data_IF_953646608382
#
_entry.id   IF_953646608382
#
_cell.length_a   1.000
_cell.length_b   1.000
_cell.length_c   1.000
_cell.angle_alpha   90.00
_cell.angle_beta   90.00
_cell.angle_gamma   90.00
#
_symmetry.space_group_name_H-M   'P 1'
#
loop_
_entity.id
_entity.type
_entity.pdbx_description
1 polymer ?
#
# COMPACT_ATOMS: atom_id res chain seq x y z
N UNK A 1 12.89 13.54 -6.29
CA UNK A 1 12.58 13.27 -5.27
C UNK A 1 11.44 13.78 -4.35
N UNK A 2 10.66 12.42 -4.36
CA UNK A 2 9.29 13.26 -3.36
C UNK A 2 9.72 13.18 -2.03
N UNK A 3 9.41 14.09 -0.82
CA UNK A 3 9.72 14.02 0.44
C UNK A 3 9.03 13.80 1.57
N UNK A 4 9.47 13.21 2.59
CA UNK A 4 8.30 13.79 3.58
C UNK A 4 7.54 15.36 4.46
N UNK A 5 6.49 14.43 4.27
CA UNK A 5 5.77 15.40 4.87
C UNK A 5 5.08 15.77 6.11
N UNK A 6 5.01 16.25 7.30
CA UNK A 6 4.50 15.92 8.57
C UNK A 6 3.05 15.34 8.67
N UNK A 7 2.56 14.66 9.28
CA UNK A 7 1.29 14.01 9.02
C UNK A 7 1.24 13.60 10.49
N UNK A 8 -0.44 13.58 11.20
CA UNK A 8 -0.72 13.48 12.10
C UNK A 8 -2.44 12.64 10.87
N UNK A 9 -2.31 11.45 12.12
CA UNK A 9 -3.76 10.50 12.06
C UNK A 9 -4.76 10.76 12.62
N UNK A 10 -6.13 11.17 12.04
CA UNK A 10 -7.55 11.24 12.41
C UNK A 10 -8.11 9.98 12.59
N UNK A 11 -8.37 9.09 13.38
CA UNK A 11 -9.64 8.01 12.83
C UNK A 11 -10.70 8.07 12.99
N UNK A 12 -11.28 9.12 13.00
CA UNK A 12 -12.84 9.39 12.53
C UNK A 12 -12.49 9.61 10.61
N UNK A 13 -11.70 9.91 10.38
CA UNK A 13 -11.37 10.20 9.06
C UNK A 13 -10.58 9.21 8.53
N UNK A 14 -10.24 8.41 9.13
CA UNK A 14 -9.37 7.21 9.04
C UNK A 14 -10.46 6.20 8.56
N UNK A 15 -11.70 6.16 9.68
CA UNK A 15 -12.22 4.78 9.55
C UNK A 15 -13.62 5.75 8.24
N UNK A 16 -13.86 6.62 8.16
CA UNK A 16 -14.62 7.23 6.98
C UNK A 16 -13.67 6.61 5.81
N UNK A 17 -12.53 7.06 5.55
CA UNK A 17 -11.61 6.94 4.07
C UNK A 17 -11.50 5.01 3.92
N UNK A 18 -11.28 4.18 5.34
CA UNK A 18 -11.71 2.80 5.14
C UNK A 18 -13.00 2.41 4.63
N UNK A 19 -14.09 3.03 5.12
CA UNK A 19 -15.13 2.10 4.30
C UNK A 19 -15.62 2.91 3.25
N UNK A 20 -14.69 3.91 2.39
CA UNK A 20 -14.32 3.92 1.29
C UNK A 20 -13.57 3.30 0.23
N UNK A 21 -12.86 2.87 0.88
CA UNK A 21 -12.16 1.53 0.38
C UNK A 21 -12.65 0.48 0.23
N UNK A 22 -13.46 0.22 0.71
CA UNK A 22 -14.01 -1.30 1.34
C UNK A 22 -14.93 -1.11 0.19
N UNK A 23 -16.04 -0.39 -0.15
CA UNK A 23 -16.97 0.20 -1.13
C UNK A 23 -16.52 -0.20 -2.31
N UNK A 24 -14.90 0.38 -2.66
CA UNK A 24 -14.44 0.39 -4.22
C UNK A 24 -14.15 -1.41 -4.42
N UNK A 25 -13.52 -1.69 -3.11
CA UNK A 25 -13.16 -3.29 -3.26
C UNK A 25 -14.62 -4.25 -3.54
N UNK A 26 -15.68 -3.80 -2.99
CA UNK A 26 -17.10 -4.63 -3.00
C UNK A 26 -17.74 -4.33 -4.39
N UNK A 27 -17.10 -3.85 -5.22
CA UNK A 27 -17.90 -3.18 -6.25
C UNK A 27 -17.55 -4.61 -7.23
N UNK A 28 -16.34 -5.54 -6.93
CA UNK A 28 -16.19 -6.35 -7.53
C UNK A 28 -15.33 -6.32 -9.17
N UNK A 29 -14.91 -5.13 -9.54
CA UNK A 29 -14.04 -5.02 -10.75
C UNK A 29 -12.99 -5.16 -10.09
N UNK A 30 -12.05 -5.84 -11.34
CA UNK A 30 -10.49 -5.73 -11.11
C UNK A 30 -10.07 -4.22 -11.20
N UNK A 31 -9.05 -4.12 -10.03
CA UNK A 31 -8.39 -2.82 -9.84
C UNK A 31 -6.72 -2.59 -10.19
N UNK A 32 -6.56 -1.66 -11.05
CA UNK A 32 -5.59 -1.57 -11.69
C UNK A 32 -4.86 -0.65 -10.71
N UNK A 33 -3.66 -0.91 -10.67
CA UNK A 33 -2.20 -0.55 -9.97
C UNK A 33 -2.55 0.98 -9.63
N UNK A 34 -1.98 1.80 -10.89
CA UNK A 34 -2.06 3.10 -10.76
C UNK A 34 -3.42 4.17 -11.05
N UNK A 35 -4.46 3.16 -11.53
CA UNK A 35 -5.21 3.98 -12.26
C UNK A 35 -6.63 4.14 -10.46
N UNK A 36 -6.18 2.76 -9.95
CA UNK A 36 -7.61 2.68 -9.38
C UNK A 36 -6.99 2.84 -8.24
N UNK A 37 -5.84 1.92 -7.53
CA UNK A 37 -5.02 1.70 -5.83
C UNK A 37 -4.62 2.94 -5.73
N UNK A 38 -3.54 3.28 -6.44
CA UNK A 38 -1.83 4.50 -6.73
C UNK A 38 -2.91 5.47 -6.59
N UNK A 39 -3.81 5.90 -6.99
CA UNK A 39 -5.10 6.84 -7.26
C UNK A 39 -6.17 7.16 -6.06
N UNK A 40 -6.54 5.81 -5.76
CA UNK A 40 -6.83 6.28 -4.28
C UNK A 40 -6.28 6.43 -2.83
N UNK A 41 -5.41 5.69 -2.58
CA UNK A 41 -4.39 6.25 -1.52
C UNK A 41 -3.63 7.24 -1.92
N UNK A 42 -3.26 8.57 -2.68
CA UNK A 42 -3.21 9.44 -2.98
C UNK A 42 -4.28 10.62 -2.43
N UNK A 43 -5.50 10.13 -2.61
CA UNK A 43 -6.64 11.05 -2.45
C UNK A 43 -7.01 10.85 -0.93
N UNK A 44 -6.80 9.73 -0.42
CA UNK A 44 -7.10 8.96 0.89
C UNK A 44 -5.56 9.19 2.08
N UNK A 45 -5.42 10.07 2.40
CA UNK A 45 -4.17 10.23 3.18
C UNK A 45 -4.22 9.25 4.32
N UNK A 46 -5.08 9.78 5.18
CA UNK A 46 -5.38 8.86 6.25
C UNK A 46 -5.24 7.03 6.72
N UNK A 47 -5.95 6.66 5.54
CA UNK A 47 -6.09 5.25 4.80
C UNK A 47 -4.81 4.84 4.35
N UNK A 48 -3.89 5.57 3.53
CA UNK A 48 -2.30 5.31 3.25
C UNK A 48 -1.44 5.46 4.73
N UNK A 49 -1.92 5.97 5.64
CA UNK A 49 -1.07 5.89 6.57
C UNK A 49 -1.09 5.47 8.11
N UNK A 50 -2.40 4.69 7.42
CA UNK A 50 -2.89 3.62 8.85
C UNK A 50 -1.58 2.65 8.04
N UNK A 51 -1.36 2.20 6.54
CA UNK A 51 -0.70 1.14 6.37
C UNK A 51 0.96 1.03 7.30
N UNK A 52 1.24 1.89 7.33
CA UNK A 52 2.62 2.13 8.13
C UNK A 52 2.10 1.21 9.48
N UNK A 53 1.26 1.00 10.28
CA UNK A 53 1.21 0.33 11.58
C UNK A 53 1.19 -0.84 11.43
N UNK A 54 0.91 -1.46 10.30
CA UNK A 54 1.28 -2.34 10.08
C UNK A 54 2.88 -3.07 10.53
N UNK A 55 3.81 -2.33 10.30
CA UNK A 55 4.86 -2.57 10.94
C UNK A 55 5.24 -2.21 12.18
N UNK A 56 5.59 -3.51 12.99
CA UNK A 56 5.52 -3.35 14.46
C UNK A 56 6.28 -2.14 15.35
N UNK A 57 7.67 -1.76 14.30
CA UNK A 57 8.88 -0.59 15.08
C UNK A 57 7.96 0.58 15.06
N UNK A 58 6.52 1.15 14.31
CA UNK A 58 6.30 2.10 14.35
C UNK A 58 4.87 2.10 15.28
N UNK A 59 5.36 3.27 16.57
CA UNK A 59 4.26 3.39 16.77
C UNK A 59 3.38 4.66 16.57
N UNK A 60 3.80 5.26 16.21
CA UNK A 60 3.06 6.66 15.31
C UNK A 60 3.22 7.11 14.34
N UNK A 61 2.22 7.46 13.25
CA UNK A 61 2.70 7.80 12.08
C UNK A 61 2.64 9.39 11.90
N UNK A 62 4.07 9.86 11.64
CA UNK A 62 3.88 10.97 11.57
C UNK A 62 4.22 12.15 10.50
N UNK A 63 5.01 10.96 9.88
CA UNK A 63 5.89 11.60 7.86
C UNK A 63 4.85 10.77 7.56
N UNK A 64 5.04 11.31 5.95
CA UNK A 64 4.38 10.32 4.62
C UNK A 64 4.85 11.31 3.45
N UNK A 65 5.28 10.33 2.54
CA UNK A 65 5.50 10.36 1.35
C UNK A 65 4.95 9.09 0.51
N UNK A 66 4.75 10.36 -0.93
CA UNK A 66 4.26 9.36 -2.29
C UNK A 66 5.60 9.71 -3.12
N UNK A 67 6.35 8.18 -3.73
CA UNK A 67 7.06 8.05 -4.98
C UNK A 67 8.30 8.27 -4.91
N UNK A 68 8.41 8.06 -3.14
CA UNK A 68 9.39 8.49 -2.00
C UNK A 68 10.92 7.74 -3.35
N UNK A 69 11.68 8.43 -3.13
CA UNK A 69 13.10 7.70 -4.21
C UNK A 69 14.45 7.85 -3.60
N UNK A 70 14.72 6.34 -3.79
CA UNK A 70 16.17 5.97 -3.10
C UNK A 70 17.09 5.94 -3.53
N UNK A 71 18.22 7.12 -3.92
CA UNK A 71 18.96 6.93 -4.22
C UNK A 71 19.26 7.44 -5.91
N UNK A 72 17.83 7.58 -6.19
CA UNK A 72 17.43 7.47 -8.01
C UNK A 72 17.34 6.36 -9.10
N UNK A 73 17.04 5.07 -7.67
CA UNK A 73 17.59 3.67 -8.57
C UNK A 73 16.16 2.71 -8.38
N UNK A 74 15.74 3.37 -7.47
CA UNK A 74 13.97 2.90 -6.89
C UNK A 74 13.15 3.89 -6.86
N UNK A 75 12.01 3.92 -6.70
CA UNK A 75 11.04 4.94 -5.88
C UNK A 75 9.90 3.57 -5.49
N UNK A 76 9.64 3.94 -3.76
CA UNK A 76 8.37 3.26 -3.64
C UNK A 76 6.76 4.27 -3.81
N UNK A 77 6.06 3.87 -3.78
CA UNK A 77 4.64 4.25 -3.95
C UNK A 77 4.29 5.34 -2.67
N UNK A 78 4.76 4.75 -1.50
CA UNK A 78 4.05 4.79 -0.25
C UNK A 78 5.22 4.67 0.68
N UNK A 79 5.70 5.77 1.44
CA UNK A 79 6.86 5.71 2.50
C UNK A 79 5.64 6.69 3.67
N UNK A 80 5.79 5.59 4.83
CA UNK A 80 5.00 5.95 5.84
C UNK A 80 6.22 6.10 7.17
N UNK A 81 5.95 6.97 8.22
CA UNK A 81 7.29 7.01 9.07
C UNK A 81 6.47 7.67 10.21
N UNK A 82 7.60 6.80 11.93
CA UNK A 82 7.94 7.58 13.34
C UNK A 82 8.95 8.00 12.77
N UNK A 83 9.15 9.50 12.63
CA UNK A 83 10.32 10.59 12.74
C UNK A 83 10.93 10.29 14.08
N UNK A 84 10.34 9.62 15.34
CA UNK A 84 10.87 9.70 16.56
C UNK A 84 11.49 8.29 16.73
N UNK A 85 11.02 7.33 16.55
CA UNK A 85 11.53 6.28 16.31
C UNK A 85 12.94 5.92 14.99
N UNK A 86 12.65 6.94 14.13
CA UNK A 86 13.31 6.65 13.19
C UNK A 86 13.18 5.41 11.97
N UNK A 87 11.93 4.93 12.49
CA UNK A 87 11.31 3.60 11.24
C UNK A 87 10.62 4.05 10.20
N UNK A 88 10.70 3.49 9.49
CA UNK A 88 9.98 3.70 8.30
C UNK A 88 9.46 2.56 7.45
N UNK A 89 8.26 2.65 7.22
CA UNK A 89 7.41 1.71 6.24
C UNK A 89 7.26 2.17 4.85
N UNK A 90 7.94 1.29 3.96
CA UNK A 90 7.68 1.39 2.58
C UNK A 90 7.06 0.62 1.68
N UNK A 91 5.87 0.81 1.07
CA UNK A 91 4.86 -0.16 0.15
C UNK A 91 4.30 -0.02 -1.10
N UNK A 92 4.21 -0.62 -1.76
CA UNK A 92 4.26 -1.07 -2.65
C UNK A 92 2.64 -1.34 -3.40
N UNK A 93 2.04 -0.92 -4.26
CA UNK A 93 0.77 -1.13 -4.64
C UNK A 93 0.73 -2.08 -6.20
N UNK A 94 0.01 -3.11 -5.69
CA UNK A 94 -0.34 -3.77 -6.89
C UNK A 94 -2.02 -3.73 -7.31
N UNK A 95 -2.12 -4.13 -8.34
CA UNK A 95 -3.57 -4.76 -8.85
C UNK A 95 -4.06 -5.51 -7.63
N UNK A 96 -5.48 -5.25 -7.82
CA UNK A 96 -6.51 -5.67 -6.82
C UNK A 96 -7.16 -6.37 -8.08
N UNK A 97 -7.53 -7.74 -7.78
CA UNK A 97 -8.23 -8.83 -8.38
C UNK A 97 -8.15 -10.04 -8.28
N UNK A 98 -9.60 -10.78 -8.11
CA UNK A 98 -9.25 -12.16 -7.42
C UNK A 98 -8.08 -13.17 -6.77
N UNK A 99 -7.32 -13.29 -8.32
CA UNK A 99 -6.17 -13.88 -8.49
C UNK A 99 -4.57 -13.03 -8.72
N UNK A 100 -5.26 -11.68 -7.35
CA UNK A 100 -3.96 -10.82 -7.69
C UNK A 100 -2.84 -11.64 -6.77
N UNK A 101 -3.22 -12.01 -5.91
CA UNK A 101 -2.44 -13.00 -4.38
C UNK A 101 -2.17 -14.43 -5.54
N UNK A 102 -3.09 -14.80 -5.55
CA UNK A 102 -3.45 -16.61 -5.37
C UNK A 102 -3.69 -16.77 -7.10
N UNK A 103 -3.66 -17.77 -8.41
CA UNK A 103 -4.25 -18.22 -9.21
C UNK A 103 -4.49 -19.23 -9.63
N UNK A 104 -5.50 -20.00 -10.34
CA UNK A 104 -5.30 -21.28 -10.62
C UNK A 104 -4.37 -21.95 -11.81
N UNK A 105 -3.55 -22.89 -11.30
CA UNK A 105 -2.86 -23.57 -12.05
C UNK A 105 -3.60 -24.23 -13.23
N UNK A 106 -3.93 -23.99 -14.20
CA UNK A 106 -5.22 -24.53 -15.50
C UNK A 106 -6.08 -24.74 -14.61
N UNK A 107 -6.50 -26.57 -15.19
CA UNK A 107 -7.50 -27.31 -14.73
C UNK A 107 -7.46 -27.48 -13.36
N UNK A 108 -6.13 -27.46 -12.20
CA UNK A 108 -6.25 -28.04 -11.33
C UNK A 108 -6.89 -27.19 -10.43
N UNK A 109 -7.40 -28.21 -8.81
CA UNK A 109 -7.91 -27.35 -8.18
C UNK A 109 -7.00 -26.52 -7.32
N UNK A 110 -5.80 -26.70 -7.40
CA UNK A 110 -4.47 -26.22 -6.63
C UNK A 110 -4.45 -24.59 -6.89
N UNK A 111 -4.07 -23.85 -6.25
CA UNK A 111 -3.47 -22.28 -6.11
C UNK A 111 -2.31 -22.32 -6.14
N UNK A 112 -1.86 -21.33 -7.08
CA UNK A 112 0.07 -20.96 -7.27
C UNK A 112 -0.21 -19.35 -6.76
N UNK A 113 1.51 -19.09 -6.75
CA UNK A 113 1.20 -17.52 -6.27
C UNK A 113 1.04 -16.56 -7.82
N UNK A 114 0.30 -15.48 -7.93
CA UNK A 114 0.42 -15.04 -8.45
C UNK A 114 1.82 -13.91 -9.29
N UNK A 115 2.05 -13.89 -10.52
CA UNK A 115 3.52 -13.43 -10.90
C UNK A 115 3.62 -12.18 -10.20
N UNK A 116 2.43 -11.47 -9.93
CA UNK A 116 2.51 -9.89 -9.29
C UNK A 116 2.87 -9.90 -8.00
N UNK A 117 2.80 -10.89 -7.10
CA UNK A 117 2.58 -11.00 -5.75
C UNK A 117 4.25 -11.67 -5.51
N UNK A 118 4.37 -12.77 -6.45
CA UNK A 118 5.70 -13.74 -6.30
C UNK A 118 6.85 -12.36 -7.23
N UNK A 119 6.58 -11.76 -7.29
CA UNK A 119 7.57 -10.79 -8.17
C UNK A 119 8.09 -9.47 -6.79
N UNK A 120 6.65 -9.13 -6.29
CA UNK A 120 7.12 -8.58 -5.74
C UNK A 120 7.65 -8.67 -4.28
N UNK A 121 7.37 -9.65 -3.77
CA UNK A 121 8.00 -10.63 -3.05
C UNK A 121 9.49 -10.76 -2.64
N UNK A 122 10.28 -10.92 -4.08
CA UNK A 122 11.79 -11.17 -4.82
C UNK A 122 12.42 -9.84 -4.58
N UNK A 123 11.28 -8.53 -5.07
CA UNK A 123 11.89 -7.32 -4.72
C UNK A 123 12.52 -6.90 -3.12
N UNK A 124 11.53 -7.62 -2.24
CA UNK A 124 11.99 -7.43 -0.79
C UNK A 124 12.82 -7.88 -0.31
N UNK A 125 13.26 -9.34 -0.66
CA UNK A 125 14.64 -9.87 -0.43
C UNK A 125 15.89 -9.72 -1.43
#
# INVERSE_FOLDING_TARGET
>A
MKRFEPFSIDFARCRHELDQFKAMLDRGEALKERRHILAFFREHRQVAALLGLIAPEIAEVDRIAYEFDFFGDYAADLAVGDSRKREYCFVEFEEAAPDSIFRRAGDKHSLEWSRGFDRGYSQII
#
